data_IF_340860169377
#
_entry.id   IF_340860169377
#
_cell.length_a   1.000
_cell.length_b   1.000
_cell.length_c   1.000
_cell.angle_alpha   90.00
_cell.angle_beta   90.00
_cell.angle_gamma   90.00
#
_symmetry.space_group_name_H-M   'P 1'
#
loop_
_entity.id
_entity.type
_entity.pdbx_description
1 polymer ?
#
# COMPACT_ATOMS: atom_id res chain seq x y z
N UNK A 1 -3.64 12.64 -29.91
CA UNK A 1 -2.04 11.46 -29.74
C UNK A 1 -1.31 12.24 -29.87
N UNK A 2 -0.62 12.48 -28.65
CA UNK A 2 0.72 12.92 -28.72
C UNK A 2 1.79 11.60 -28.82
N UNK A 3 3.10 11.53 -29.96
CA UNK A 3 3.98 10.04 -29.42
C UNK A 3 5.14 10.54 -30.24
N UNK A 4 6.11 9.94 -29.87
CA UNK A 4 7.67 10.17 -30.19
C UNK A 4 8.77 11.77 -30.03
N UNK A 5 9.74 11.34 -29.82
CA UNK A 5 10.44 12.46 -29.63
C UNK A 5 10.81 13.08 -27.96
N UNK A 6 11.31 13.76 -28.16
CA UNK A 6 11.97 14.93 -26.51
C UNK A 6 11.46 15.94 -26.70
N UNK A 7 10.98 16.33 -25.17
CA UNK A 7 11.00 17.63 -24.73
C UNK A 7 11.47 17.71 -23.67
N UNK A 8 12.06 19.00 -23.62
CA UNK A 8 13.36 19.60 -22.38
C UNK A 8 12.83 20.75 -21.90
N UNK A 9 12.91 20.82 -20.94
CA UNK A 9 12.61 21.82 -20.20
C UNK A 9 14.17 22.94 -20.22
N UNK A 10 13.62 24.18 -20.35
CA UNK A 10 14.37 25.42 -20.75
C UNK A 10 15.13 25.84 -19.23
N UNK A 11 16.16 26.19 -19.35
CA UNK A 11 16.31 27.13 -18.06
C UNK A 11 16.03 27.80 -16.73
N UNK A 12 15.16 28.48 -17.52
CA UNK A 12 13.87 29.39 -17.04
C UNK A 12 12.36 28.96 -16.91
N UNK A 13 12.43 27.41 -17.08
CA UNK A 13 10.95 26.78 -17.19
C UNK A 13 10.77 27.03 -15.47
N UNK A 14 8.90 27.37 -15.59
CA UNK A 14 8.26 27.22 -14.34
C UNK A 14 8.94 25.90 -13.40
N UNK A 15 9.06 27.10 -12.22
CA UNK A 15 9.17 25.79 -10.92
C UNK A 15 7.64 24.58 -11.20
N UNK A 16 6.69 25.48 -10.99
CA UNK A 16 5.56 24.73 -10.71
C UNK A 16 4.38 24.14 -11.81
N UNK A 17 5.35 24.48 -13.35
CA UNK A 17 4.64 24.02 -14.33
C UNK A 17 5.04 22.59 -15.01
N UNK A 18 4.24 22.07 -15.86
CA UNK A 18 4.52 20.66 -16.62
C UNK A 18 4.82 20.69 -18.09
N UNK A 19 5.62 19.64 -18.29
CA UNK A 19 6.15 19.77 -19.83
C UNK A 19 4.76 19.40 -20.89
N UNK A 20 4.06 18.54 -20.03
CA UNK A 20 2.51 18.60 -21.00
C UNK A 20 1.54 18.75 -19.71
N UNK A 21 0.56 20.27 -19.75
CA UNK A 21 -0.53 20.35 -19.11
C UNK A 21 -1.82 19.71 -19.61
N UNK A 22 -2.58 18.87 -19.50
CA UNK A 22 -3.91 18.61 -20.38
C UNK A 22 -4.89 19.42 -18.44
N UNK A 23 -4.80 19.98 -18.45
CA UNK A 23 -5.74 21.44 -17.44
C UNK A 23 -6.37 22.18 -18.37
N UNK A 24 -7.75 22.50 -17.88
CA UNK A 24 -8.68 23.79 -18.54
C UNK A 24 -8.17 25.09 -18.03
N UNK A 25 -7.80 25.96 -18.82
CA UNK A 25 -7.16 27.44 -18.19
C UNK A 25 -8.28 27.36 -17.51
N UNK A 26 -7.99 28.06 -16.28
CA UNK A 26 -8.78 28.47 -15.25
C UNK A 26 -9.76 29.86 -15.67
N UNK A 27 -10.84 29.56 -15.55
CA UNK A 27 -11.87 30.74 -16.58
C UNK A 27 -11.71 31.92 -15.18
N UNK A 28 -11.13 32.83 -15.85
CA UNK A 28 -10.94 33.97 -15.17
C UNK A 28 -11.59 34.14 -13.98
N UNK A 29 -11.67 34.49 -13.13
CA UNK A 29 -12.78 34.94 -11.78
C UNK A 29 -14.38 35.46 -12.76
N UNK A 30 -15.25 34.79 -13.27
CA UNK A 30 -15.82 36.09 -13.64
C UNK A 30 -16.92 36.26 -12.19
N UNK A 31 -16.63 37.43 -11.94
CA UNK A 31 -17.12 38.57 -11.01
C UNK A 31 -18.61 38.99 -11.80
N UNK A 32 -19.52 37.91 -11.25
CA UNK A 32 -20.35 38.71 -11.82
C UNK A 32 -21.89 37.41 -11.55
N UNK A 33 -22.74 37.64 -10.06
CA UNK A 33 -23.93 37.69 -10.19
C UNK A 33 -24.11 35.96 -9.30
N UNK A 34 -23.79 36.64 -7.99
CA UNK A 34 -24.42 35.60 -6.67
C UNK A 34 -26.08 35.51 -7.58
N UNK A 35 -26.63 34.15 -8.12
CA UNK A 35 -27.94 33.71 -7.99
C UNK A 35 -28.20 32.51 -8.27
N UNK A 36 -28.97 31.89 -6.83
CA UNK A 36 -29.68 30.58 -6.89
C UNK A 36 -28.80 29.61 -6.15
N UNK A 37 -28.30 29.10 -5.18
CA UNK A 37 -27.64 27.80 -4.67
C UNK A 37 -29.23 26.67 -4.88
N UNK A 38 -29.95 26.43 -5.70
CA UNK A 38 -30.83 25.39 -6.24
C UNK A 38 -30.70 24.60 -7.23
N UNK A 39 -29.64 25.20 -8.16
CA UNK A 39 -29.53 24.34 -9.73
C UNK A 39 -28.02 24.10 -9.87
N UNK A 40 -27.10 23.85 -9.17
CA UNK A 40 -26.09 23.42 -9.33
C UNK A 40 -25.73 22.39 -8.73
N UNK A 41 -26.86 21.48 -7.97
CA UNK A 41 -26.81 20.18 -8.23
C UNK A 41 -27.52 19.09 -9.72
N UNK A 42 -28.27 20.16 -10.28
CA UNK A 42 -28.80 19.97 -11.59
C UNK A 42 -28.25 20.23 -13.14
N UNK A 43 -26.63 20.96 -12.61
CA UNK A 43 -25.83 21.43 -13.64
C UNK A 43 -25.06 20.28 -14.06
N UNK A 44 -24.88 19.00 -13.52
CA UNK A 44 -23.73 18.27 -13.87
C UNK A 44 -24.07 17.63 -15.18
N UNK A 45 -23.68 18.56 -16.11
CA UNK A 45 -23.02 17.96 -17.46
C UNK A 45 -21.55 18.30 -17.63
N UNK A 46 -20.65 17.96 -16.66
CA UNK A 46 -19.97 16.88 -16.32
C UNK A 46 -18.73 16.65 -17.64
N UNK A 47 -18.55 17.81 -18.33
CA UNK A 47 -17.72 17.82 -19.31
C UNK A 47 -15.80 17.62 -18.89
N UNK A 48 -15.38 16.79 -18.73
CA UNK A 48 -14.28 16.26 -18.81
C UNK A 48 -13.72 17.48 -19.32
N UNK A 49 -12.38 18.35 -19.08
CA UNK A 49 -11.60 18.55 -20.11
C UNK A 49 -10.90 17.94 -21.34
N UNK A 50 -11.06 17.50 -21.15
CA UNK A 50 -9.90 16.10 -22.18
C UNK A 50 -11.00 14.92 -21.80
N UNK A 51 -11.04 14.31 -23.05
CA UNK A 51 -11.40 12.67 -23.26
C UNK A 51 -10.20 12.10 -24.05
N UNK A 52 -10.26 10.66 -24.24
CA UNK A 52 -9.50 9.97 -25.12
C UNK A 52 -8.16 10.70 -25.45
N UNK A 53 -7.50 11.19 -24.82
CA UNK A 53 -5.83 11.53 -25.19
C UNK A 53 -5.03 10.15 -25.36
N UNK A 54 -3.70 10.71 -25.86
CA UNK A 54 -2.78 9.34 -25.60
C UNK A 54 -1.80 10.00 -25.69
N UNK A 55 -0.81 9.49 -24.86
CA UNK A 55 0.61 10.41 -24.68
C UNK A 55 1.71 9.15 -24.53
N UNK A 56 2.53 9.11 -25.68
CA UNK A 56 3.23 7.96 -26.38
C UNK A 56 4.28 7.93 -26.59
N UNK A 57 5.51 7.30 -26.06
CA UNK A 57 6.47 7.09 -26.55
C UNK A 57 7.62 8.07 -26.72
N UNK A 58 7.39 8.69 -25.66
CA UNK A 58 8.03 10.48 -25.38
C UNK A 58 9.36 10.17 -24.24
N UNK A 59 10.22 11.09 -24.48
CA UNK A 59 11.35 11.39 -23.69
C UNK A 59 10.62 12.45 -22.64
N UNK A 60 10.48 12.93 -21.63
CA UNK A 60 10.03 14.28 -20.92
C UNK A 60 11.51 14.78 -19.83
N UNK A 61 12.04 15.65 -20.12
CA UNK A 61 13.42 16.20 -19.42
C UNK A 61 12.51 17.72 -18.79
N UNK A 62 12.50 17.40 -17.68
CA UNK A 62 11.61 18.61 -17.34
C UNK A 62 13.12 19.60 -15.96
N UNK A 63 14.55 18.96 -16.55
CA UNK A 63 15.55 19.77 -16.51
C UNK A 63 16.10 20.10 -14.75
N UNK A 64 15.25 19.36 -14.00
CA UNK A 64 15.22 19.40 -12.21
C UNK A 64 14.13 20.94 -12.20
N UNK A 65 13.28 21.14 -13.40
CA UNK A 65 12.31 22.12 -12.87
C UNK A 65 10.56 21.75 -12.84
N UNK A 66 9.50 21.72 -11.97
CA UNK A 66 8.34 21.44 -12.37
C UNK A 66 8.10 20.01 -12.21
N UNK A 67 7.06 19.82 -13.63
CA UNK A 67 6.98 18.31 -13.45
C UNK A 67 6.88 17.91 -14.98
N UNK A 68 6.17 16.54 -14.95
CA UNK A 68 6.18 15.65 -16.39
C UNK A 68 5.26 15.98 -17.44
N UNK A 69 3.96 15.51 -16.44
CA UNK A 69 2.69 15.62 -17.50
C UNK A 69 1.59 15.97 -16.12
N UNK A 70 0.92 16.88 -16.14
CA UNK A 70 -0.57 17.06 -15.55
C UNK A 70 -2.12 16.57 -16.40
N UNK A 71 -2.58 15.92 -15.44
CA UNK A 71 -3.79 15.45 -15.77
C UNK A 71 -4.91 15.53 -15.00
N UNK A 72 -5.68 16.62 -15.38
CA UNK A 72 -6.59 17.26 -14.62
C UNK A 72 -8.21 17.10 -15.50
N UNK A 73 -8.82 16.83 -14.26
CA UNK A 73 -10.38 16.85 -14.38
C UNK A 73 -10.60 16.10 -15.95
N UNK A 74 -9.84 14.98 -16.70
CA UNK A 74 -9.93 14.11 -17.81
C UNK A 74 -10.13 12.54 -17.80
N UNK A 75 -11.07 12.21 -18.85
CA UNK A 75 -11.00 10.84 -19.20
C UNK A 75 -10.84 10.08 -20.16
N UNK A 76 -10.62 8.74 -19.47
CA UNK A 76 -9.35 7.51 -20.88
C UNK A 76 -8.26 8.29 -21.22
N UNK A 77 -7.62 8.94 -20.33
CA UNK A 77 -5.95 9.11 -20.49
C UNK A 77 -5.06 7.99 -20.35
N UNK A 78 -4.28 7.91 -21.75
CA UNK A 78 -3.56 6.79 -21.80
C UNK A 78 -1.89 7.49 -21.73
N UNK A 79 -1.41 7.17 -20.76
CA UNK A 79 0.59 7.59 -20.89
C UNK A 79 0.69 6.43 -20.67
N UNK A 80 1.73 5.99 -22.02
CA UNK A 80 2.05 4.64 -22.34
C UNK A 80 3.89 4.91 -23.10
N UNK A 81 4.34 3.62 -22.80
CA UNK A 81 6.42 3.82 -23.16
C UNK A 81 6.90 5.16 -22.81
N UNK A 82 6.73 6.31 -21.73
CA UNK A 82 7.03 7.25 -21.37
C UNK A 82 8.56 7.01 -20.42
N UNK A 83 9.47 7.76 -21.12
CA UNK A 83 10.54 8.55 -19.87
C UNK A 83 10.87 9.44 -19.49
N UNK A 84 10.17 9.79 -18.14
CA UNK A 84 10.03 11.19 -17.60
C UNK A 84 11.15 11.21 -16.23
N UNK A 85 12.07 12.54 -16.73
CA UNK A 85 13.21 12.36 -15.91
C UNK A 85 13.03 13.56 -15.20
N UNK A 86 14.07 13.84 -14.51
CA UNK A 86 14.55 15.65 -13.61
C UNK A 86 13.27 16.21 -13.09
N UNK A 87 12.05 15.85 -12.72
CA UNK A 87 10.87 16.76 -12.08
C UNK A 87 11.35 17.52 -10.43
N UNK A 88 11.21 18.24 -10.15
CA UNK A 88 11.10 18.34 -9.03
C UNK A 88 9.87 18.49 -8.24
N UNK A 89 8.40 18.43 -8.43
CA UNK A 89 7.51 18.53 -8.42
C UNK A 89 7.15 16.70 -8.26
N UNK A 90 6.20 16.66 -9.49
CA UNK A 90 5.08 15.26 -10.07
C UNK A 90 6.09 15.02 -11.36
N UNK A 91 6.25 13.66 -11.67
CA UNK A 91 6.50 12.94 -12.87
C UNK A 91 5.46 13.10 -13.70
N UNK A 92 4.18 12.22 -13.09
CA UNK A 92 2.96 12.35 -13.32
C UNK A 92 1.75 12.93 -12.66
N UNK A 93 1.23 14.15 -12.61
CA UNK A 93 -0.38 14.12 -11.95
C UNK A 93 -1.65 13.77 -12.54
N UNK A 94 -2.18 13.32 -11.68
CA UNK A 94 -3.27 13.16 -11.87
C UNK A 94 -4.44 13.63 -11.12
N UNK A 95 -5.30 14.21 -11.51
CA UNK A 95 -6.13 15.25 -10.32
C UNK A 95 -7.51 15.27 -10.87
N UNK A 96 -8.41 14.49 -10.20
CA UNK A 96 -10.05 14.50 -10.92
C UNK A 96 -9.77 14.13 -11.92
N UNK A 97 -11.22 13.97 -12.22
CA UNK A 97 -10.98 12.58 -13.61
C UNK A 97 -11.14 11.41 -13.28
N UNK A 98 -11.44 10.69 -14.43
CA UNK A 98 -11.21 9.35 -13.51
C UNK A 98 -10.46 8.16 -15.61
N UNK A 99 -9.84 6.84 -15.24
CA UNK A 99 -9.94 6.14 -16.20
C UNK A 99 -8.52 6.73 -16.95
N UNK A 100 -7.42 7.28 -16.26
CA UNK A 100 -6.13 7.08 -16.65
C UNK A 100 -5.36 6.02 -16.51
N UNK A 101 -4.72 5.37 -17.44
CA UNK A 101 -3.91 4.54 -17.39
C UNK A 101 -2.41 4.98 -17.77
N UNK A 102 -1.25 4.48 -16.82
CA UNK A 102 -0.06 4.61 -16.75
C UNK A 102 0.55 3.55 -16.83
N UNK A 103 1.26 3.34 -18.36
CA UNK A 103 1.89 1.90 -18.62
C UNK A 103 3.13 1.80 -19.23
N UNK A 104 3.72 1.24 -19.09
CA UNK A 104 5.34 0.36 -19.51
C UNK A 104 6.45 1.47 -19.57
N UNK A 105 6.13 2.46 -18.37
CA UNK A 105 6.98 3.72 -18.73
C UNK A 105 7.46 3.76 -17.69
N UNK A 106 8.66 4.22 -17.33
CA UNK A 106 10.11 5.07 -16.48
C UNK A 106 9.60 6.33 -16.01
N UNK A 107 10.25 6.26 -14.97
CA UNK A 107 9.75 7.83 -14.04
C UNK A 107 11.06 7.72 -13.04
N UNK A 108 11.35 9.03 -12.65
CA UNK A 108 12.49 9.40 -12.35
C UNK A 108 13.16 10.76 -11.68
N UNK A 109 13.30 11.19 -10.58
CA UNK A 109 13.88 12.50 -10.33
C UNK A 109 15.50 12.42 -10.90
N UNK A 110 15.99 11.72 -10.33
CA UNK A 110 17.44 11.70 -10.64
C UNK A 110 18.15 10.22 -11.46
N UNK A 111 18.62 10.80 -12.69
CA UNK A 111 18.74 9.17 -13.61
C UNK A 111 20.16 8.76 -12.69
N UNK A 112 19.71 7.34 -12.32
CA UNK A 112 20.73 6.72 -11.75
C UNK A 112 20.35 5.37 -10.65
N UNK A 113 20.82 4.28 -10.72
CA UNK A 113 21.03 2.77 -10.65
C UNK A 113 21.03 2.56 -9.36
N UNK A 114 20.71 3.14 -8.16
CA UNK A 114 21.16 2.71 -6.89
C UNK A 114 22.94 3.44 -6.11
N UNK A 115 22.79 3.66 -5.21
CA UNK A 115 24.16 4.09 -4.58
C UNK A 115 24.71 5.39 -4.40
N UNK A 116 23.42 6.68 -4.97
CA UNK A 116 23.67 7.91 -5.19
C UNK A 116 23.76 8.63 -3.73
N UNK A 117 24.90 9.30 -3.54
CA UNK A 117 25.20 9.97 -2.15
C UNK A 117 24.18 11.04 -2.02
N UNK A 118 23.57 11.56 -3.06
CA UNK A 118 21.91 12.64 -2.99
C UNK A 118 21.04 12.03 -2.73
N UNK A 119 21.21 10.89 -2.62
CA UNK A 119 19.55 10.02 -2.43
C UNK A 119 18.73 10.68 -1.19
N UNK A 120 19.16 10.63 -0.23
CA UNK A 120 18.31 11.61 0.97
C UNK A 120 18.19 13.13 0.75
N UNK A 121 18.09 13.69 -0.48
CA UNK A 121 17.67 14.93 -0.46
C UNK A 121 16.96 14.76 -2.06
N UNK A 122 16.38 13.13 -2.41
CA UNK A 122 15.34 13.49 -3.34
C UNK A 122 14.18 14.18 -2.64
N UNK A 123 13.15 14.14 -3.34
CA UNK A 123 12.38 15.15 -2.64
C UNK A 123 10.76 14.67 -3.61
N UNK A 124 11.14 14.44 -4.92
CA UNK A 124 9.93 14.42 -6.10
C UNK A 124 9.34 13.59 -5.69
N UNK A 125 7.76 13.29 -6.34
CA UNK A 125 6.99 12.45 -6.42
C UNK A 125 7.00 11.96 -8.29
N UNK A 126 6.72 10.12 -8.01
CA UNK A 126 7.27 9.92 -9.76
C UNK A 126 5.58 9.83 -10.35
N UNK A 127 4.54 9.70 -9.58
CA UNK A 127 3.47 9.73 -9.73
C UNK A 127 2.62 9.64 -8.97
N UNK A 128 1.49 10.97 -9.14
CA UNK A 128 0.57 11.65 -7.56
C UNK A 128 -0.96 11.17 -8.43
N UNK A 129 -2.00 9.88 -7.72
CA UNK A 129 -2.88 10.04 -8.11
C UNK A 129 -3.85 10.61 -7.09
N UNK A 130 -4.35 11.94 -7.11
CA UNK A 130 -5.51 12.51 -7.23
C UNK A 130 -6.98 12.46 -7.42
N UNK A 131 -7.15 10.92 -7.93
CA UNK A 131 -8.53 10.55 -8.71
C UNK A 131 -8.58 9.30 -8.82
N UNK A 132 -10.05 8.65 -9.02
CA UNK A 132 -10.08 7.47 -8.25
C UNK A 132 -10.23 6.47 -10.15
N UNK A 133 -10.37 5.13 -9.93
CA UNK A 133 -10.36 4.72 -11.24
C UNK A 133 -9.46 4.28 -12.19
N UNK A 134 -8.37 4.44 -11.70
CA UNK A 134 -6.74 4.55 -12.46
C UNK A 134 -5.62 3.50 -12.44
N UNK A 135 -5.10 2.98 -13.22
CA UNK A 135 -4.16 2.09 -13.93
C UNK A 135 -2.98 2.58 -13.71
N UNK A 136 -2.24 1.75 -13.22
CA UNK A 136 -0.77 2.11 -13.18
C UNK A 136 -0.02 0.70 -13.50
N UNK A 137 0.55 -0.19 -14.67
CA UNK A 137 1.00 -1.50 -15.23
C UNK A 137 2.00 -1.17 -15.57
N UNK A 138 2.98 -2.44 -15.07
CA UNK A 138 4.32 -2.42 -15.82
C UNK A 138 5.49 -1.02 -15.83
N UNK A 139 5.29 -0.71 -14.78
CA UNK A 139 5.77 1.18 -14.77
C UNK A 139 7.43 0.69 -13.50
N UNK A 140 8.52 1.17 -14.37
CA UNK A 140 9.89 1.28 -13.44
C UNK A 140 9.89 2.84 -12.86
N UNK A 141 9.79 2.71 -11.26
CA UNK A 141 10.19 3.65 -10.90
C UNK A 141 11.76 4.12 -9.65
N UNK A 142 12.36 5.10 -10.40
CA UNK A 142 13.44 4.99 -9.59
C UNK A 142 14.07 6.84 -8.98
N UNK A 143 14.70 6.57 -7.98
CA UNK A 143 15.40 7.64 -7.50
C UNK A 143 14.58 9.33 -7.42
N UNK A 144 13.34 8.87 -7.31
CA UNK A 144 12.14 9.55 -6.18
C UNK A 144 12.35 9.63 -4.46
N UNK A 145 11.59 10.81 -4.17
CA UNK A 145 11.63 10.27 -3.11
C UNK A 145 10.06 9.48 -2.40
N UNK A 146 9.06 9.76 -3.08
CA UNK A 146 7.98 9.10 -3.23
C UNK A 146 7.45 8.49 -4.65
N UNK A 147 7.23 6.91 -4.60
CA UNK A 147 7.17 6.35 -5.98
C UNK A 147 5.66 6.58 -6.73
N UNK A 148 4.65 6.42 -5.71
CA UNK A 148 3.34 6.86 -6.17
C UNK A 148 2.62 7.03 -4.84
N UNK A 149 2.29 8.33 -4.95
CA UNK A 149 1.24 8.37 -4.31
C UNK A 149 -0.08 8.88 -4.35
N UNK A 150 -1.10 8.39 -3.60
CA UNK A 150 -2.60 7.95 -3.95
C UNK A 150 -3.32 8.76 -2.88
N UNK A 151 -4.22 9.56 -3.71
CA UNK A 151 -5.31 10.32 -2.50
C UNK A 151 -6.98 10.07 -3.27
N UNK A 152 -6.73 9.19 -4.22
CA UNK A 152 -8.44 8.91 -4.58
C UNK A 152 -8.25 7.01 -4.96
N UNK A 153 -9.54 6.88 -4.58
CA UNK A 153 -9.94 5.63 -4.54
C UNK A 153 -10.12 4.17 -5.51
N UNK A 154 -10.01 3.34 -5.52
CA UNK A 154 -10.63 2.47 -6.51
C UNK A 154 -9.56 2.29 -7.66
N UNK A 155 -8.01 2.50 -7.40
CA UNK A 155 -6.35 2.32 -7.91
C UNK A 155 -6.21 0.94 -8.07
N UNK A 156 -5.64 0.88 -9.40
CA UNK A 156 -4.94 -0.74 -9.87
C UNK A 156 -3.48 -0.33 -9.59
N UNK A 157 -2.52 -1.17 -9.16
CA UNK A 157 -1.14 -1.19 -9.56
C UNK A 157 -0.36 -2.83 -10.25
N UNK A 158 -0.70 -2.63 -11.05
CA UNK A 158 0.35 -4.16 -11.32
C UNK A 158 1.50 -3.83 -11.95
N UNK A 159 2.95 -5.10 -11.75
CA UNK A 159 3.92 -5.11 -12.59
C UNK A 159 4.78 -3.49 -12.10
N UNK A 160 4.19 -3.20 -11.00
CA UNK A 160 5.02 -1.88 -10.63
C UNK A 160 6.57 -2.29 -10.04
N UNK A 161 7.67 -1.93 -10.26
CA UNK A 161 8.96 -1.73 -9.97
C UNK A 161 9.51 -0.57 -9.22
N UNK A 162 8.93 -0.31 -8.10
CA UNK A 162 9.80 0.87 -6.90
C UNK A 162 11.09 0.65 -6.68
N UNK A 163 12.29 1.13 -7.08
CA UNK A 163 13.44 1.33 -6.53
C UNK A 163 14.02 2.73 -6.68
N UNK A 164 13.02 3.69 -5.72
CA UNK A 164 13.09 5.09 -5.77
C UNK A 164 14.24 5.32 -4.13
N UNK A 165 14.04 6.32 -4.06
CA UNK A 165 14.16 6.67 -2.22
C UNK A 165 14.28 5.57 -1.38
N UNK A 166 15.05 4.65 -0.82
CA UNK A 166 15.15 3.75 -0.21
C UNK A 166 14.17 4.13 1.69
N UNK A 167 13.98 3.30 2.13
CA UNK A 167 12.77 3.86 3.12
C UNK A 167 13.81 3.97 4.27
N UNK A 168 15.00 3.36 4.55
CA UNK A 168 16.25 4.00 5.36
C UNK A 168 16.35 5.32 5.44
N UNK A 169 16.27 5.79 4.34
CA UNK A 169 16.47 7.21 3.76
C UNK A 169 15.37 8.16 3.71
N UNK A 170 14.32 7.87 4.11
CA UNK A 170 12.50 8.57 3.93
C UNK A 170 11.93 8.37 2.54
N UNK A 171 12.44 7.37 1.86
CA UNK A 171 11.73 7.57 0.67
C UNK A 171 10.52 6.38 0.96
N UNK A 172 9.24 6.13 -0.03
CA UNK A 172 8.13 5.40 0.15
C UNK A 172 8.31 4.75 -0.99
N UNK A 173 7.75 3.43 -1.77
CA UNK A 173 7.49 3.01 -2.69
C UNK A 173 5.97 3.15 -3.19
N UNK A 174 5.01 2.97 -2.12
CA UNK A 174 3.60 3.26 -2.57
C UNK A 174 3.14 4.09 -1.43
N UNK A 175 2.35 4.95 -1.42
CA UNK A 175 2.08 5.69 0.05
C UNK A 175 0.10 5.88 -0.47
N UNK A 176 -0.36 5.16 0.17
CA UNK A 176 -2.12 5.43 -0.12
C UNK A 176 -2.38 6.40 1.62
N UNK A 177 -2.49 7.06 0.99
CA UNK A 177 -3.12 8.78 2.03
C UNK A 177 -4.37 9.29 1.59
N UNK A 178 -5.33 8.02 2.05
CA UNK A 178 -6.38 8.22 2.05
C UNK A 178 -7.13 7.37 3.32
N UNK A 179 -7.25 7.77 4.03
CA UNK A 179 -7.75 7.16 5.48
C UNK A 179 -9.56 6.83 5.14
N UNK A 180 -9.50 5.62 5.37
CA UNK A 180 -10.71 5.09 5.10
C UNK A 180 -11.31 4.63 4.45
N UNK A 181 -10.59 4.70 3.03
CA UNK A 181 -11.12 5.06 1.61
C UNK A 181 -10.26 4.47 0.43
N UNK A 182 -9.37 3.72 0.87
CA UNK A 182 -8.17 3.17 0.06
C UNK A 182 -8.92 2.10 -0.99
N UNK A 183 -9.66 1.19 -1.05
CA UNK A 183 -10.04 0.15 -2.23
C UNK A 183 -9.38 0.34 -3.29
N UNK A 184 -7.95 -0.17 -2.73
CA UNK A 184 -7.21 -0.37 -4.21
C UNK A 184 -6.17 -1.47 -4.10
N UNK A 185 -5.46 -2.14 -4.95
CA UNK A 185 -5.42 -3.05 -5.33
C UNK A 185 -3.27 -3.13 -5.77
N UNK A 186 -2.90 -3.78 -5.69
CA UNK A 186 -1.61 -3.77 -5.83
C UNK A 186 -0.91 -5.25 -5.90
N UNK A 187 -0.84 -5.47 -6.85
CA UNK A 187 -0.02 -6.87 -7.57
C UNK A 187 0.84 -7.38 -8.38
N UNK A 188 1.71 -8.05 -8.15
CA UNK A 188 2.72 -8.50 -9.27
C UNK A 188 3.80 -7.33 -9.25
N UNK A 189 3.85 -7.04 -7.82
CA UNK A 189 4.89 -5.88 -7.89
C UNK A 189 6.47 -6.10 -7.40
N UNK A 190 7.39 -4.97 -7.43
CA UNK A 190 8.26 -5.46 -6.90
C UNK A 190 8.95 -4.27 -6.02
N UNK A 191 8.97 -3.86 -4.94
CA UNK A 191 9.43 -3.46 -3.47
C UNK A 191 11.05 -3.18 -3.85
N UNK A 192 12.03 -2.14 -3.92
CA UNK A 192 13.64 -2.44 -4.12
C UNK A 192 14.12 -1.39 -3.20
N UNK A 193 14.16 -2.19 -1.80
CA UNK A 193 14.52 -0.76 -0.78
C UNK A 193 13.53 -0.03 -0.32
N UNK A 194 12.59 0.08 -0.86
CA UNK A 194 11.45 0.81 -0.35
C UNK A 194 10.27 0.26 0.04
N UNK A 195 9.16 0.46 0.73
CA UNK A 195 8.05 -0.04 1.09
C UNK A 195 6.75 0.61 0.95
N UNK A 196 5.50 0.01 1.14
CA UNK A 196 4.40 0.33 1.18
C UNK A 196 3.79 1.21 1.94
N UNK A 197 3.06 2.06 2.06
CA UNK A 197 2.14 2.83 3.64
C UNK A 197 1.08 2.93 3.33
N UNK A 198 0.31 2.28 4.26
CA UNK A 198 -1.23 2.56 4.06
C UNK A 198 -1.84 3.66 4.92
N UNK A 199 -2.82 4.69 5.24
CA UNK A 199 -3.38 4.89 6.41
C UNK A 199 -4.44 4.71 6.55
N UNK A 200 -5.16 3.91 7.81
CA UNK A 200 -6.74 3.84 7.37
C UNK A 200 -7.17 2.75 6.50
N UNK A 201 -6.61 1.89 6.34
CA UNK A 201 -6.67 1.04 5.05
C UNK A 201 -8.31 0.11 5.01
N UNK A 202 -9.02 0.43 4.02
CA UNK A 202 -10.20 0.13 3.55
C UNK A 202 -10.50 -1.07 2.19
N UNK A 203 -10.37 -1.71 2.64
CA UNK A 203 -10.43 -2.82 1.14
C UNK A 203 -9.06 -2.75 0.28
N UNK A 204 -7.90 -3.15 0.62
CA UNK A 204 -6.84 -2.68 0.38
C UNK A 204 -6.39 -4.57 0.06
N UNK A 205 -5.86 -4.81 -1.19
CA UNK A 205 -5.15 -5.89 -1.34
C UNK A 205 -3.69 -5.75 -2.05
N UNK A 206 -2.82 -6.56 -1.71
CA UNK A 206 -1.48 -6.66 -1.97
C UNK A 206 -1.16 -7.96 -1.82
N UNK A 207 -0.65 -8.31 -3.29
CA UNK A 207 -0.53 -9.62 -3.36
C UNK A 207 0.28 -10.30 -4.61
N UNK A 208 1.02 -11.22 -4.46
CA UNK A 208 2.46 -11.77 -5.27
C UNK A 208 3.53 -10.66 -5.54
N UNK A 209 3.54 -10.01 -4.75
CA UNK A 209 4.65 -8.99 -4.93
C UNK A 209 5.76 -9.46 -3.78
N UNK A 210 7.05 -8.73 -4.66
CA UNK A 210 8.02 -9.06 -3.81
C UNK A 210 8.86 -7.73 -3.45
N UNK A 211 9.02 -7.93 -1.83
CA UNK A 211 10.16 -7.10 -1.42
C UNK A 211 11.29 -7.13 -0.90
N UNK A 212 12.50 -6.25 -1.54
CA UNK A 212 13.60 -6.45 -1.06
C UNK A 212 14.06 -5.52 -0.35
N UNK A 213 15.52 -6.13 0.31
CA UNK A 213 16.40 -4.97 1.53
C UNK A 213 15.81 -4.48 2.35
N UNK A 214 14.82 -5.00 3.03
CA UNK A 214 14.17 -4.98 4.42
C UNK A 214 12.60 -4.22 4.23
N UNK A 215 12.16 -4.23 2.60
CA UNK A 215 10.85 -3.29 2.65
C UNK A 215 9.68 -3.93 2.82
N UNK A 216 8.93 -3.41 3.54
CA UNK A 216 7.83 -3.45 4.25
C UNK A 216 6.30 -3.17 3.95
N UNK A 217 5.15 -3.71 4.48
CA UNK A 217 3.95 -2.85 4.26
C UNK A 217 3.62 -2.29 5.81
N UNK A 218 3.65 -0.67 6.02
CA UNK A 218 3.38 0.05 7.31
C UNK A 218 1.97 -0.09 7.01
N UNK A 219 1.04 -0.36 8.53
CA UNK A 219 -0.46 -0.14 8.22
C UNK A 219 0.10 1.07 9.25
N UNK A 220 -0.64 2.89 9.17
CA UNK A 220 -0.63 3.47 9.55
C UNK A 220 -2.01 3.75 10.54
N UNK A 221 -1.88 4.26 11.83
CA UNK A 221 -3.37 4.30 12.33
C UNK A 221 -3.86 6.15 12.38
N UNK A 222 -4.77 6.35 11.81
CA UNK A 222 -4.79 7.78 11.77
C UNK A 222 -5.94 7.96 12.52
N UNK A 223 -7.04 7.31 12.37
CA UNK A 223 -8.46 7.25 12.92
C UNK A 223 -8.89 5.57 13.69
N UNK A 224 -7.58 4.94 13.10
CA UNK A 224 -7.06 3.31 13.83
C UNK A 224 -8.49 2.79 12.91
N UNK A 225 -8.62 2.42 11.81
CA UNK A 225 -9.57 1.53 11.16
C UNK A 225 -8.81 0.67 10.33
N UNK A 226 -8.61 -0.65 10.60
CA UNK A 226 -8.39 -1.88 9.21
C UNK A 226 -9.73 -2.19 8.91
N UNK A 227 -9.99 -2.20 7.83
CA UNK A 227 -11.13 -2.91 7.53
C UNK A 227 -10.76 -3.87 5.56
N UNK A 228 -10.98 -5.28 5.91
CA UNK A 228 -11.19 -5.70 4.22
C UNK A 228 -9.46 -5.64 3.65
N UNK A 229 -8.62 -5.95 4.65
CA UNK A 229 -7.12 -5.86 4.28
C UNK A 229 -6.44 -7.32 3.86
N UNK A 230 -6.17 -7.38 2.45
CA UNK A 230 -5.44 -8.78 2.21
C UNK A 230 -3.63 -8.68 1.65
N UNK A 231 -3.18 -8.71 2.46
CA UNK A 231 -1.39 -8.83 2.50
C UNK A 231 -0.77 -10.16 2.18
N UNK A 232 -1.02 -10.76 0.89
CA UNK A 232 -1.22 -12.11 1.12
C UNK A 232 -0.39 -12.77 0.29
N UNK A 233 0.55 -13.71 -0.28
CA UNK A 233 1.06 -14.72 -1.59
C UNK A 233 2.19 -13.67 -1.87
N UNK A 234 3.10 -13.20 -0.88
CA UNK A 234 4.19 -12.09 -1.25
C UNK A 234 5.50 -12.53 -0.77
N UNK A 235 6.70 -12.58 -1.26
CA UNK A 235 8.02 -12.76 -0.70
C UNK A 235 8.63 -11.63 -0.64
N UNK A 236 9.10 -12.06 0.45
CA UNK A 236 9.95 -10.55 1.69
C UNK A 236 11.29 -11.16 1.62
N UNK A 237 12.26 -10.28 1.31
CA UNK A 237 14.00 -10.60 1.33
C UNK A 237 15.06 -9.55 1.83
N UNK A 238 15.21 -9.46 3.31
CA UNK A 238 16.25 -8.98 3.88
C UNK A 238 17.68 -9.16 4.87
N UNK A 239 17.59 -8.38 5.47
CA UNK A 239 19.14 -8.34 6.37
C UNK A 239 19.04 -8.83 7.63
N UNK A 240 18.38 -9.51 8.13
CA UNK A 240 18.44 -10.26 9.76
C UNK A 240 18.17 -9.33 10.71
N UNK A 241 17.89 -8.02 9.94
CA UNK A 241 17.76 -7.25 11.36
C UNK A 241 16.73 -6.93 12.33
N UNK A 242 16.12 -7.66 12.08
CA UNK A 242 14.66 -8.34 12.81
C UNK A 242 13.56 -7.05 12.13
N UNK A 243 13.49 -6.63 10.93
CA UNK A 243 12.72 -6.01 9.98
C UNK A 243 11.15 -6.50 10.31
N UNK A 244 9.85 -6.53 10.74
CA UNK A 244 9.10 -7.23 10.38
C UNK A 244 7.88 -7.12 8.45
N UNK A 245 7.26 -7.76 8.05
CA UNK A 245 6.80 -7.58 6.69
C UNK A 245 5.63 -6.88 7.30
N UNK A 246 4.94 -6.72 7.57
CA UNK A 246 4.08 -5.80 8.21
C UNK A 246 4.20 -5.32 9.48
N UNK A 247 4.12 -3.98 9.47
CA UNK A 247 4.07 -3.07 10.59
C UNK A 247 3.12 -2.08 11.13
N UNK A 248 2.89 -1.91 12.27
CA UNK A 248 1.53 -1.15 12.14
C UNK A 248 2.54 0.27 12.93
N UNK A 249 2.17 0.97 12.48
CA UNK A 249 2.38 2.89 13.38
C UNK A 249 1.24 3.20 13.90
N UNK A 250 1.30 3.42 15.20
CA UNK A 250 0.02 3.27 16.10
C UNK A 250 0.44 4.92 16.43
N UNK A 251 1.20 5.54 16.22
CA UNK A 251 2.22 7.00 16.95
C UNK A 251 0.88 8.00 16.89
N UNK A 252 -0.41 7.99 16.28
CA UNK A 252 -1.54 8.74 16.51
C UNK A 252 -2.73 8.08 17.39
N UNK A 253 -2.43 7.15 17.51
CA UNK A 253 -3.53 6.02 18.84
C UNK A 253 -3.64 4.54 17.91
N UNK A 254 -3.82 3.76 18.44
CA UNK A 254 -4.28 2.39 17.90
C UNK A 254 -5.40 2.24 16.88
N UNK A 255 -4.54 1.00 16.52
CA UNK A 255 -6.38 0.34 15.12
C UNK A 255 -7.48 0.09 16.56
N UNK A 256 -8.52 0.70 16.09
CA UNK A 256 -9.62 -0.06 16.98
C UNK A 256 -10.63 -0.41 16.17
N UNK A 257 -10.59 -0.06 15.11
CA UNK A 257 -11.63 -1.03 14.04
C UNK A 257 -11.27 -1.90 12.89
N UNK A 258 -10.86 -3.51 13.44
CA UNK A 258 -10.46 -4.16 12.76
C UNK A 258 -11.38 -5.16 12.42
N UNK A 259 -11.56 -5.23 10.97
CA UNK A 259 -12.54 -6.27 10.13
C UNK A 259 -11.99 -7.17 8.98
N UNK A 260 -12.14 -8.04 8.96
CA UNK A 260 -11.60 -9.18 7.97
C UNK A 260 -10.50 -8.45 7.13
N UNK A 261 -9.17 -8.74 8.12
CA UNK A 261 -7.73 -8.44 7.99
C UNK A 261 -7.03 -10.01 7.62
N UNK A 262 -6.56 -9.92 6.56
CA UNK A 262 -5.85 -11.35 6.24
C UNK A 262 -4.57 -10.77 5.85
N UNK A 263 -3.48 -10.97 6.78
CA UNK A 263 -2.00 -11.29 6.25
C UNK A 263 -1.17 -12.45 6.59
N UNK A 264 -0.77 -13.28 5.28
CA UNK A 264 -1.22 -15.03 5.42
C UNK A 264 -0.47 -15.22 4.05
N UNK A 265 -0.01 -16.53 4.26
CA UNK A 265 0.71 -16.88 2.94
C UNK A 265 2.58 -16.17 2.43
N UNK A 266 2.85 -15.44 3.46
CA UNK A 266 4.03 -14.60 3.15
C UNK A 266 5.23 -15.64 2.92
N UNK A 267 5.84 -15.10 2.38
CA UNK A 267 7.12 -16.41 2.49
C UNK A 267 8.25 -15.06 2.61
N UNK A 268 9.08 -15.62 3.59
CA UNK A 268 10.19 -14.80 4.20
C UNK A 268 12.03 -15.30 4.64
N UNK A 269 12.41 -14.52 3.89
CA UNK A 269 13.95 -14.30 3.61
C UNK A 269 14.79 -13.15 4.75
N UNK A 270 15.61 -13.62 5.91
CA UNK A 270 16.48 -12.49 6.81
C UNK A 270 15.40 -11.50 6.95
N UNK A 271 14.14 -11.47 7.40
CA UNK A 271 12.91 -10.57 8.21
C UNK A 271 11.88 -11.27 9.00
N UNK A 272 11.55 -10.78 9.82
CA UNK A 272 10.29 -11.63 10.88
C UNK A 272 9.11 -11.46 10.18
N UNK A 273 8.60 -12.63 10.18
CA UNK A 273 6.98 -12.82 9.51
C UNK A 273 6.02 -12.28 10.35
N UNK A 274 5.11 -11.55 10.33
CA UNK A 274 4.14 -11.38 10.56
C UNK A 274 2.49 -12.04 10.27
N UNK A 275 1.46 -12.45 10.62
CA UNK A 275 0.71 -12.86 9.98
C UNK A 275 -1.04 -12.54 10.86
N UNK A 276 -2.33 -12.11 9.98
CA UNK A 276 -3.55 -12.68 11.56
C UNK A 276 -3.81 -14.18 11.48
N UNK A 277 -3.35 -15.24 11.21
CA UNK A 277 -3.94 -16.71 11.21
C UNK A 277 -2.50 -17.42 11.72
N UNK A 278 -2.09 -17.83 12.81
CA UNK A 278 -0.92 -18.82 13.22
C UNK A 278 -1.39 -20.31 13.78
N UNK A 279 0.14 -20.81 13.27
CA UNK A 279 -0.53 -22.26 13.81
C UNK A 279 1.17 -22.86 14.51
N UNK A 280 0.79 -23.27 15.38
CA UNK A 280 1.67 -23.71 16.79
C UNK A 280 1.35 -25.11 17.73
N UNK A 281 2.51 -25.89 17.44
CA UNK A 281 2.31 -27.41 18.41
C UNK A 281 3.31 -26.89 19.70
N UNK A 282 2.44 -27.41 20.37
CA UNK A 282 3.06 -27.10 21.81
C UNK A 282 3.39 -29.04 22.28
N UNK A 283 4.09 -29.28 22.38
CA UNK A 283 4.33 -30.86 23.90
C UNK A 283 4.82 -30.56 24.87
N UNK A 284 4.11 -30.85 25.64
CA UNK A 284 4.31 -30.92 27.04
C UNK A 284 3.74 -32.30 28.36
N UNK A 285 4.10 -32.05 29.30
CA UNK A 285 3.48 -33.44 30.54
C UNK A 285 3.64 -32.34 31.89
N UNK A 286 2.12 -32.75 31.50
CA UNK A 286 1.52 -31.11 32.70
C UNK A 286 -0.30 -31.76 32.62
N UNK A 287 -0.55 -30.27 33.31
CA UNK A 287 -1.98 -29.99 33.17
C UNK A 287 -2.40 -28.49 32.61
N UNK A 288 -1.65 -27.97 32.03
CA UNK A 288 -1.71 -26.78 31.16
C UNK A 288 -0.23 -26.83 30.21
N UNK A 289 -1.19 -26.40 28.68
CA UNK A 289 -0.31 -25.68 27.75
C UNK A 289 -0.25 -24.30 27.56
N UNK A 290 0.80 -23.35 27.25
CA UNK A 290 0.55 -21.80 27.22
C UNK A 290 1.36 -21.95 25.37
N UNK A 291 0.53 -21.24 24.40
CA UNK A 291 1.23 -20.86 23.71
C UNK A 291 1.31 -19.74 23.62
N UNK A 292 2.82 -18.78 23.01
CA UNK A 292 2.57 -17.65 23.21
C UNK A 292 2.80 -17.16 21.22
N UNK A 293 1.84 -16.27 20.70
CA UNK A 293 1.80 -16.18 19.67
C UNK A 293 2.19 -14.64 19.21
N UNK A 294 2.56 -13.63 20.01
CA UNK A 294 3.35 -12.23 19.52
C UNK A 294 4.14 -12.28 19.24
N UNK A 295 4.74 -13.49 18.62
CA UNK A 295 6.20 -13.14 17.99
C UNK A 295 5.72 -12.97 16.46
N UNK A 296 4.23 -13.70 16.17
CA UNK A 296 3.87 -13.90 14.38
C UNK A 296 2.62 -12.89 14.50
N UNK A 297 2.20 -12.81 15.26
CA UNK A 297 0.83 -12.08 15.13
C UNK A 297 0.95 -10.81 15.09
N UNK A 298 0.24 -9.97 13.98
CA UNK A 298 0.40 -8.31 13.99
C UNK A 298 -0.35 -7.79 14.98
N UNK A 299 -1.76 -8.06 15.10
CA UNK A 299 -2.04 -7.15 16.18
C UNK A 299 -1.88 -7.41 17.82
N UNK A 300 -1.80 -6.56 18.60
CA UNK A 300 -1.82 -6.95 19.85
C UNK A 300 -3.25 -7.09 20.63
N UNK A 301 -3.09 -8.59 21.39
CA UNK A 301 -4.27 -9.11 22.22
C UNK A 301 -5.51 -9.02 21.17
N UNK A 302 -5.24 -9.20 19.98
CA UNK A 302 -6.74 -9.69 19.35
C UNK A 302 -6.65 -10.76 18.91
N UNK A 303 -6.85 -11.80 19.23
CA UNK A 303 -7.32 -13.60 19.18
C UNK A 303 -8.83 -13.09 19.29
N UNK A 304 -9.15 -13.60 17.86
CA UNK A 304 -11.07 -13.56 17.95
C UNK A 304 -11.15 -14.88 17.73
N UNK A 305 -10.93 -15.99 17.15
CA UNK A 305 -11.09 -17.48 16.96
C UNK A 305 -9.65 -18.19 17.22
N UNK A 306 -10.06 -19.38 18.21
CA UNK A 306 -9.10 -20.52 18.48
C UNK A 306 -9.86 -21.72 17.98
N UNK A 307 -8.93 -22.67 17.07
CA UNK A 307 -9.39 -23.75 17.01
C UNK A 307 -7.78 -24.94 17.37
N UNK A 308 -8.09 -25.56 18.44
CA UNK A 308 -6.95 -26.68 18.88
C UNK A 308 -7.24 -28.49 18.78
N UNK A 309 -6.15 -29.19 18.89
CA UNK A 309 -6.54 -30.21 19.29
C UNK A 309 -5.63 -31.06 19.95
N UNK A 310 -5.83 -31.86 21.16
CA UNK A 310 -5.01 -32.28 22.00
C UNK A 310 -4.44 -33.64 22.01
N UNK A 311 -3.81 -34.30 21.74
CA UNK A 311 -3.48 -35.61 21.12
C UNK A 311 -2.55 -36.28 22.42
N UNK A 312 -2.78 -36.99 22.88
CA UNK A 312 -1.92 -37.56 24.12
C UNK A 312 -1.20 -38.97 23.62
N UNK A 313 -0.51 -39.36 24.23
CA UNK A 313 0.36 -40.34 23.88
C UNK A 313 -0.01 -42.09 24.58
N UNK A 314 -1.05 -41.93 25.82
CA UNK A 314 -1.06 -42.97 26.62
C UNK A 314 -3.51 -43.46 26.14
N UNK A 315 -3.35 -44.55 27.35
CA UNK A 315 -4.73 -44.87 27.08
C UNK A 315 -5.51 -43.51 27.72
N UNK A 316 -5.04 -42.59 27.71
CA UNK A 316 -6.28 -41.68 28.85
C UNK A 316 -6.50 -40.39 27.90
N UNK A 317 -8.07 -39.96 28.02
CA UNK A 317 -8.95 -39.10 27.51
C UNK A 317 -9.17 -37.78 28.41
N UNK A 318 -7.85 -36.90 29.24
CA UNK A 318 -8.48 -36.04 29.93
C UNK A 318 -9.63 -34.66 29.67
N UNK A 319 -10.15 -34.69 30.28
CA UNK A 319 -10.97 -33.53 29.75
C UNK A 319 -10.11 -31.94 29.72
N UNK A 320 -10.60 -31.22 28.88
CA UNK A 320 -9.45 -30.46 28.23
C UNK A 320 -10.15 -29.10 28.43
N UNK A 321 -10.05 -28.03 28.11
CA UNK A 321 -10.37 -26.49 28.06
C UNK A 321 -9.23 -25.43 27.48
N UNK A 322 -10.02 -24.47 26.89
CA UNK A 322 -9.68 -23.40 26.91
C UNK A 322 -9.98 -22.19 27.98
N UNK A 323 -9.05 -22.03 28.05
CA UNK A 323 -8.79 -21.31 29.68
C UNK A 323 -8.41 -19.70 29.68
N UNK A 324 -8.15 -19.18 28.42
CA UNK A 324 -7.18 -17.55 28.08
C UNK A 324 -6.92 -17.51 27.07
N UNK A 325 -7.11 -16.10 26.46
CA UNK A 325 -6.74 -16.34 25.09
C UNK A 325 -5.91 -14.74 24.95
N UNK A 326 -6.04 -14.07 26.23
CA UNK A 326 -5.25 -12.44 26.64
C UNK A 326 -3.58 -12.43 25.69
N UNK A 327 -3.17 -11.36 25.90
CA UNK A 327 -2.36 -11.23 25.42
C UNK A 327 -1.64 -11.71 24.09
N UNK A 328 -2.41 -12.33 23.16
CA UNK A 328 -1.80 -12.89 22.21
C UNK A 328 -1.29 -14.22 22.69
N UNK A 329 -2.01 -14.81 23.89
CA UNK A 329 -1.72 -16.27 24.68
C UNK A 329 -2.70 -17.04 24.64
N UNK A 330 -2.63 -18.73 24.08
CA UNK A 330 -3.56 -19.16 24.27
C UNK A 330 -3.19 -19.95 25.55
N UNK A 331 -3.84 -20.40 26.41
CA UNK A 331 -3.97 -21.23 27.50
C UNK A 331 -5.18 -22.44 27.31
N UNK A 332 -4.40 -23.54 27.23
CA UNK A 332 -5.30 -24.79 27.35
C UNK A 332 -4.92 -25.76 28.65
N UNK A 333 -5.55 -26.29 29.65
CA UNK A 333 -5.84 -26.70 30.92
C UNK A 333 -6.76 -27.98 30.55
N UNK A 334 -6.26 -28.93 31.21
CA UNK A 334 -6.51 -30.12 31.64
C UNK A 334 -6.77 -30.64 32.82
N UNK A 335 -8.19 -31.14 33.53
CA UNK A 335 -8.49 -32.17 34.68
C UNK A 335 -7.25 -32.89 35.10
N UNK A 336 -6.47 -33.82 34.98
CA UNK A 336 -5.12 -34.39 34.87
C UNK A 336 -4.70 -33.92 34.25
N UNK A 337 -3.18 -34.19 34.75
CA UNK A 337 -1.78 -34.12 34.45
C UNK A 337 -1.65 -35.56 33.69
N UNK A 338 -1.19 -34.97 31.92
CA UNK A 338 -0.82 -36.07 30.86
C UNK A 338 0.15 -35.33 29.94
N UNK A 339 1.09 -36.64 29.42
CA UNK A 339 2.03 -36.11 28.03
C UNK A 339 1.07 -36.03 27.15
N UNK A 340 1.26 -34.81 26.27
CA UNK A 340 0.17 -34.39 25.55
C UNK A 340 0.91 -33.21 24.52
N UNK A 341 0.66 -33.28 22.94
CA UNK A 341 0.64 -32.91 21.83
C UNK A 341 -0.32 -31.79 21.82
N UNK A 342 -0.34 -30.37 21.86
CA UNK A 342 -0.91 -29.24 21.74
C UNK A 342 -1.19 -28.74 20.49
N UNK A 343 -2.14 -28.83 19.23
CA UNK A 343 -1.78 -28.18 18.09
C UNK A 343 -3.14 -26.77 18.38
N UNK A 344 -2.14 -25.65 17.82
CA UNK A 344 -3.24 -24.39 18.20
C UNK A 344 -2.77 -23.97 16.62
N UNK A 345 -4.35 -23.57 16.48
CA UNK A 345 -4.07 -22.44 15.25
C UNK A 345 -5.01 -20.68 16.08
N UNK A 346 -5.00 -19.90 15.85
CA UNK A 346 -5.55 -18.62 15.97
C UNK A 346 -5.84 -17.71 14.74
N UNK A 347 -6.69 -16.88 15.11
CA UNK A 347 -7.55 -15.93 13.81
C UNK A 347 -7.51 -14.41 14.51
N UNK A 348 -7.22 -13.23 13.85
CA UNK A 348 -7.53 -12.04 14.21
C UNK A 348 -8.35 -11.70 13.03
N UNK A 349 -8.81 -12.08 12.33
CA UNK A 349 -9.08 -11.13 11.03
C UNK A 349 -10.26 -11.93 10.79
N UNK A 350 -10.88 -12.83 11.32
CA UNK A 350 -12.46 -13.81 11.18
C UNK A 350 -13.62 -12.64 11.90
N UNK A 351 -14.50 -12.26 10.48
CA UNK A 351 -15.68 -11.78 11.05
C UNK A 351 -16.52 -12.63 12.24
N UNK A 352 -16.95 -11.76 12.80
CA UNK A 352 -18.27 -12.39 13.79
C UNK A 352 -19.39 -12.51 12.93
N UNK A 353 -19.46 -14.06 12.92
CA UNK A 353 -21.10 -14.41 11.98
C UNK A 353 -22.15 -13.86 13.28
N UNK A 354 -22.32 -12.92 13.36
CA UNK A 354 -23.91 -12.62 14.18
C UNK A 354 -24.77 -13.13 13.38
N UNK A 355 -25.45 -14.73 13.88
CA UNK A 355 -26.17 -15.25 13.68
C UNK A 355 -27.82 -14.74 14.26
N UNK A 356 -28.28 -13.40 13.22
CA UNK A 356 -29.65 -13.01 13.70
C UNK A 356 -30.98 -14.01 13.81
#
# INVERSE_FOLDING_TARGET
>A
MIHGGTLRASDDFPADGYLIDLSAPSASSQEGNERSSLNSQLASSSSYNYEYITLKDLMLDSNYRGGGISVVNSLRTSIDNCYIARFTTNGILVQGGHETYIRNSFLGQHITAGGDGGERNFSGTAINLMGNDNAVTDVVIFSAAVGIMVSGQANTFSGVHCYNKATGLGGTGIYLKLPGQTQTRIVNSYMDYTGIVAEDPVQLHISSSFFLGDAFVLLKSINGVANGVNIVDNMFSGSNNGVQIVQLDQSNGPFKEIDQVVVDRNNVEGMNLKATVARVAVEGNGSSWTVDFNPILLFPNLIKHVQYSLTTSGSSFPNHALRNVSENRVVIESDVAAPANVFVTVDQGASSLISS
#
